data_IF_306313968824
#
_entry.id   IF_306313968824
#
_cell.length_a   1.000
_cell.length_b   1.000
_cell.length_c   1.000
_cell.angle_alpha   90.00
_cell.angle_beta   90.00
_cell.angle_gamma   90.00
#
_symmetry.space_group_name_H-M   'P 1'
#
loop_
_entity.id
_entity.type
_entity.pdbx_description
1 polymer ?
#
# COMPACT_ATOMS: atom_id res chain seq x y z
N UNK A 1 -24.32 3.28 12.52
CA UNK A 1 -23.22 2.98 11.75
C UNK A 1 -22.72 1.96 11.72
N UNK A 2 -22.74 1.51 9.97
CA UNK A 2 -22.84 0.27 9.20
C UNK A 2 -21.17 0.25 9.32
N UNK A 3 -20.43 -0.49 9.81
CA UNK A 3 -19.02 -0.76 9.91
C UNK A 3 -19.12 -1.68 8.51
N UNK A 4 -18.31 -0.62 7.16
CA UNK A 4 -18.14 -0.96 6.39
C UNK A 4 -16.99 -1.76 5.91
N UNK A 5 -17.41 -3.25 5.92
CA UNK A 5 -16.30 -4.16 5.65
C UNK A 5 -15.77 -4.44 4.14
N UNK A 6 -15.32 -3.02 3.85
CA UNK A 6 -14.80 -3.07 2.90
C UNK A 6 -13.16 -3.44 3.32
N UNK A 7 -13.29 -4.91 3.66
CA UNK A 7 -12.40 -5.61 3.84
C UNK A 7 -11.00 -5.40 2.37
N UNK A 8 -10.24 -4.67 2.49
CA UNK A 8 -9.37 -4.64 1.33
C UNK A 8 -8.50 -6.15 0.96
N UNK A 9 -9.16 -5.92 -0.58
CA UNK A 9 -8.41 -7.10 -1.23
C UNK A 9 -7.59 -7.88 -0.64
N UNK A 10 -7.03 -8.89 -0.45
CA UNK A 10 -5.75 -9.54 0.39
C UNK A 10 -4.01 -9.10 -0.51
N UNK A 11 -4.96 -9.60 -2.48
CA UNK A 11 -4.09 -9.23 -3.18
C UNK A 11 -3.70 -7.61 -3.17
N UNK A 12 -4.74 -7.32 -3.72
CA UNK A 12 -4.56 -5.73 -3.81
C UNK A 12 -3.75 -5.09 -2.92
N UNK A 13 -4.07 -5.47 -1.15
CA UNK A 13 -3.12 -4.92 -0.23
C UNK A 13 -1.71 -5.36 -0.08
N UNK A 14 -1.56 -6.93 -0.75
CA UNK A 14 0.19 -7.35 -0.94
C UNK A 14 0.54 -6.29 -1.73
N UNK A 15 -0.11 -6.28 -3.01
CA UNK A 15 1.05 -5.09 -4.34
C UNK A 15 0.97 -4.12 -3.66
N UNK A 16 0.08 -3.39 -2.92
CA UNK A 16 0.04 -2.65 -2.40
C UNK A 16 1.12 -2.18 -1.41
N UNK A 17 1.62 -2.67 -0.82
CA UNK A 17 2.69 -3.44 0.66
C UNK A 17 4.45 -3.03 -0.27
N UNK A 18 3.77 -4.10 -1.44
CA UNK A 18 5.46 -4.30 -2.03
C UNK A 18 5.67 -3.05 -2.78
N UNK A 19 4.57 -2.26 -3.38
CA UNK A 19 4.98 -1.21 -4.22
C UNK A 19 5.45 0.01 -2.73
N UNK A 20 4.73 -0.07 -1.15
CA UNK A 20 5.64 0.59 -0.25
C UNK A 20 7.30 0.42 0.04
N UNK A 21 7.24 -0.73 0.14
CA UNK A 21 8.61 -1.41 0.73
C UNK A 21 9.69 -1.43 -0.17
N UNK A 22 9.29 -0.93 -1.83
CA UNK A 22 10.23 -0.50 -2.77
C UNK A 22 10.14 0.81 -2.50
N UNK A 23 9.13 2.29 -2.66
CA UNK A 23 9.15 3.16 -2.67
C UNK A 23 10.16 3.97 -1.17
N UNK A 24 10.00 3.38 -0.20
CA UNK A 24 10.90 3.38 0.97
C UNK A 24 12.48 3.08 0.57
N UNK A 25 12.68 2.22 -0.17
CA UNK A 25 14.34 1.78 -0.85
C UNK A 25 15.07 3.26 -1.23
N UNK A 26 16.05 3.54 -1.11
CA UNK A 26 17.13 4.37 -1.72
C UNK A 26 16.82 4.68 -3.17
N UNK A 27 16.97 5.77 -3.51
CA UNK A 27 16.22 6.25 -4.95
C UNK A 27 17.16 5.51 -6.42
N UNK A 28 18.86 5.13 -5.54
CA UNK A 28 19.51 4.31 -6.22
C UNK A 28 19.27 3.02 -6.78
N UNK A 29 18.71 2.59 -5.75
CA UNK A 29 18.54 1.16 -5.52
C UNK A 29 16.68 0.36 -5.81
N UNK A 30 15.74 1.55 -6.06
CA UNK A 30 14.57 1.29 -6.57
C UNK A 30 14.23 1.45 -7.85
N UNK A 31 13.05 0.28 -8.34
CA UNK A 31 12.71 0.51 -9.59
C UNK A 31 11.69 1.22 -9.99
N UNK A 32 10.37 1.50 -8.84
CA UNK A 32 9.53 2.47 -8.95
C UNK A 32 9.76 3.06 -7.37
N UNK A 33 8.72 4.43 -7.50
CA UNK A 33 8.63 5.13 -6.87
C UNK A 33 7.16 5.59 -6.48
N UNK A 34 5.70 4.94 -5.76
CA UNK A 34 4.68 4.88 -5.81
C UNK A 34 4.11 5.87 -4.33
N UNK A 35 3.96 7.23 -5.11
CA UNK A 35 4.30 8.06 -3.33
C UNK A 35 2.21 7.67 -3.06
N UNK A 36 2.00 7.25 -3.25
CA UNK A 36 0.29 6.58 -2.45
C UNK A 36 0.26 5.56 -2.14
N UNK A 37 1.17 4.41 -2.20
CA UNK A 37 0.88 2.96 -1.66
C UNK A 37 0.67 2.75 -0.49
N UNK A 38 1.33 3.68 0.61
CA UNK A 38 0.82 3.95 2.09
C UNK A 38 -0.59 3.86 2.26
N UNK A 39 -1.72 4.57 1.20
CA UNK A 39 -2.83 4.44 1.57
C UNK A 39 -3.68 3.56 1.57
N UNK A 40 -2.88 2.65 0.91
CA UNK A 40 -3.93 1.27 0.26
C UNK A 40 -3.40 0.10 0.92
N UNK A 41 -2.44 0.13 2.27
CA UNK A 41 -2.10 -0.88 3.30
C UNK A 41 -3.03 -0.84 4.56
N UNK A 42 -3.10 -2.15 5.01
CA UNK A 42 -3.59 -2.08 5.97
C UNK A 42 -3.89 -1.47 6.95
N UNK A 43 -4.40 -0.43 7.95
CA UNK A 43 -4.18 0.35 8.48
C UNK A 43 -4.48 2.07 8.46
N UNK A 44 -4.05 2.24 7.11
CA UNK A 44 -4.50 3.33 6.38
C UNK A 44 -5.76 3.80 6.60
N UNK A 45 -6.41 5.00 6.78
CA UNK A 45 -7.36 5.28 6.83
C UNK A 45 -8.12 5.53 5.31
N UNK A 46 -9.14 5.18 4.57
CA UNK A 46 -9.58 5.81 3.57
C UNK A 46 -9.85 7.42 3.53
#
# INVERSE_FOLDING_TARGET
MSKSIFTKDGTAQGVAKQRLIETLARPDKRVINDPYADKFVIGASL
#
